data_IF_498609467643
#
_entry.id   IF_498609467643
#
_cell.length_a   1.000
_cell.length_b   1.000
_cell.length_c   1.000
_cell.angle_alpha   90.00
_cell.angle_beta   90.00
_cell.angle_gamma   90.00
#
_symmetry.space_group_name_H-M   'P 1'
#
loop_
_entity.id
_entity.type
_entity.pdbx_description
1 polymer ?
#
# COMPACT_ATOMS: atom_id res chain seq x y z
N UNK A 1 -69.80 -3.27 13.14
CA UNK A 1 -70.32 -2.74 12.02
C UNK A 1 -69.67 -1.43 11.78
N UNK A 2 -68.52 -1.50 10.74
CA UNK A 2 -68.00 0.06 10.63
C UNK A 2 -67.58 -0.11 9.33
N UNK A 3 -68.27 0.84 8.42
CA UNK A 3 -68.60 1.04 7.02
C UNK A 3 -67.40 1.58 6.54
N UNK A 4 -66.94 1.17 5.44
CA UNK A 4 -65.38 1.80 4.77
C UNK A 4 -66.34 2.04 3.10
N UNK A 5 -65.96 3.35 3.68
CA UNK A 5 -66.66 4.37 2.07
C UNK A 5 -65.12 4.64 1.38
N UNK A 6 -65.54 3.76 0.32
CA UNK A 6 -64.38 3.80 -0.63
C UNK A 6 -64.80 4.67 -1.39
N UNK A 7 -63.83 5.70 -1.50
CA UNK A 7 -63.54 7.26 -2.78
C UNK A 7 -63.01 6.84 -3.90
N UNK A 8 -63.31 6.78 -5.19
CA UNK A 8 -62.71 6.45 -6.38
C UNK A 8 -61.99 7.91 -6.90
N UNK A 9 -60.54 7.38 -7.22
CA UNK A 9 -60.17 8.26 -7.53
C UNK A 9 -59.89 8.28 -9.14
N UNK A 10 -60.25 9.48 -9.57
CA UNK A 10 -60.14 9.55 -11.31
C UNK A 10 -58.89 10.17 -11.85
N UNK A 11 -58.32 8.89 -12.40
CA UNK A 11 -56.90 9.12 -13.34
C UNK A 11 -56.83 10.25 -14.38
N UNK A 12 -56.84 11.73 -14.17
CA UNK A 12 -56.89 12.20 -15.18
C UNK A 12 -55.47 12.13 -15.80
N UNK A 13 -55.43 11.56 -17.55
CA UNK A 13 -54.52 11.07 -18.35
C UNK A 13 -54.08 12.03 -19.03
N UNK A 14 -53.01 13.11 -18.54
CA UNK A 14 -52.50 14.35 -19.56
C UNK A 14 -51.48 13.67 -20.71
N UNK A 15 -52.36 13.49 -22.01
CA UNK A 15 -51.21 13.17 -23.02
C UNK A 15 -50.17 14.59 -23.36
N UNK A 16 -48.87 14.56 -22.97
CA UNK A 16 -48.18 15.48 -23.32
C UNK A 16 -47.34 15.11 -24.38
N UNK A 17 -47.95 15.02 -25.66
CA UNK A 17 -46.87 14.91 -27.45
C UNK A 17 -45.83 15.84 -27.26
N UNK A 18 -44.59 15.58 -26.77
CA UNK A 18 -43.33 16.02 -26.71
C UNK A 18 -42.86 15.57 -28.30
N UNK A 19 -42.71 16.58 -29.67
CA UNK A 19 -42.00 16.50 -30.07
C UNK A 19 -40.54 16.46 -30.22
N UNK A 20 -39.92 15.44 -30.43
CA UNK A 20 -37.71 15.12 -30.05
C UNK A 20 -37.65 15.51 -31.04
N UNK A 21 -37.06 16.86 -31.57
CA UNK A 21 -35.67 17.22 -31.99
C UNK A 21 -34.96 16.73 -32.44
N UNK A 22 -34.19 15.71 -32.80
CA UNK A 22 -33.39 14.86 -33.10
C UNK A 22 -32.47 15.55 -33.60
N UNK A 23 -31.82 16.53 -32.64
CA UNK A 23 -29.86 16.74 -33.20
C UNK A 23 -29.33 15.57 -33.55
N UNK A 24 -28.86 15.33 -34.46
CA UNK A 24 -27.85 14.26 -34.77
C UNK A 24 -26.24 14.70 -34.09
N UNK A 25 -26.08 14.63 -32.82
CA UNK A 25 -24.98 14.66 -32.05
C UNK A 25 -24.06 13.31 -32.09
N UNK A 26 -23.60 13.24 -33.51
CA UNK A 26 -22.64 12.01 -33.55
C UNK A 26 -21.90 11.97 -32.11
N UNK A 27 -21.60 11.12 -31.25
CA UNK A 27 -20.72 11.34 -30.09
C UNK A 27 -19.49 10.88 -30.89
N UNK A 28 -18.35 11.36 -29.68
CA UNK A 28 -17.09 11.10 -30.73
C UNK A 28 -16.86 10.08 -30.02
N UNK A 29 -15.94 9.20 -31.27
CA UNK A 29 -15.31 7.80 -31.06
C UNK A 29 -14.26 8.09 -30.14
N UNK A 30 -14.48 7.24 -29.18
CA UNK A 30 -12.98 7.42 -28.53
C UNK A 30 -12.06 6.76 -29.56
N UNK A 31 -11.26 7.95 -29.39
CA UNK A 31 -9.95 7.75 -29.88
C UNK A 31 -9.10 6.57 -29.16
N UNK A 32 -9.05 5.12 -29.47
CA UNK A 32 -8.01 4.44 -29.28
C UNK A 32 -7.83 4.49 -27.73
N UNK A 33 -8.63 3.75 -26.81
CA UNK A 33 -8.25 3.04 -26.04
C UNK A 33 -6.77 2.21 -26.82
N UNK A 34 -4.94 2.66 -26.13
CA UNK A 34 -4.31 2.05 -26.24
C UNK A 34 -4.54 0.93 -25.93
N UNK A 35 -4.66 -0.26 -26.56
CA UNK A 35 -4.25 -1.59 -26.74
C UNK A 35 -3.22 -1.91 -26.02
N UNK A 36 -3.11 -1.27 -24.75
CA UNK A 36 -2.12 -2.16 -23.64
C UNK A 36 -1.74 -3.61 -23.95
N UNK A 37 -1.10 -4.66 -24.70
CA UNK A 37 -0.92 -5.69 -24.87
C UNK A 37 -0.45 -6.04 -23.71
N UNK A 38 -1.15 -6.34 -23.08
CA UNK A 38 -1.41 -6.94 -21.54
C UNK A 38 -1.12 -8.55 -22.10
N UNK A 39 0.04 -8.14 -22.57
CA UNK A 39 0.82 -9.98 -22.54
C UNK A 39 0.94 -10.50 -21.30
N UNK A 40 0.29 -11.26 -20.69
CA UNK A 40 0.31 -11.95 -19.42
C UNK A 40 1.67 -12.87 -18.70
N UNK A 41 2.89 -11.04 -19.12
CA UNK A 41 3.74 -11.31 -17.81
C UNK A 41 3.87 -11.20 -16.91
N UNK A 42 4.69 -12.52 -16.45
CA UNK A 42 4.74 -12.30 -15.04
C UNK A 42 5.79 -11.11 -14.26
N UNK A 43 4.85 -10.29 -13.15
CA UNK A 43 5.70 -9.16 -12.71
C UNK A 43 6.72 -9.59 -11.26
N UNK A 44 7.73 -9.07 -11.50
CA UNK A 44 7.96 -8.66 -9.62
C UNK A 44 7.53 -7.88 -9.11
N UNK A 45 7.26 -8.15 -7.64
CA UNK A 45 7.14 -7.21 -6.76
C UNK A 45 7.93 -6.44 -6.26
N UNK A 46 9.61 -6.06 -7.37
CA UNK A 46 10.36 -5.40 -7.21
C UNK A 46 10.10 -4.26 -8.10
N UNK A 47 9.10 -4.63 -9.15
CA UNK A 47 8.84 -3.55 -10.13
C UNK A 47 8.02 -2.24 -9.83
N UNK A 48 7.48 -2.48 -8.23
CA UNK A 48 6.44 -1.54 -7.85
C UNK A 48 5.38 -1.70 -8.45
N UNK A 49 4.80 -2.46 -7.82
CA UNK A 49 3.13 -2.97 -8.47
C UNK A 49 1.68 -2.65 -7.42
N UNK A 50 2.10 -1.85 -7.01
CA UNK A 50 1.83 -0.41 -5.65
C UNK A 50 1.80 0.64 -5.81
N UNK A 51 1.05 1.94 -5.33
CA UNK A 51 2.12 3.14 -5.34
C UNK A 51 1.92 3.64 -3.79
N UNK A 52 2.31 4.43 -3.13
CA UNK A 52 3.05 4.99 -2.08
C UNK A 52 1.22 5.42 -1.53
N UNK A 53 -0.01 5.94 -1.86
CA UNK A 53 -1.12 6.26 -1.61
C UNK A 53 -1.70 4.88 -1.13
N UNK A 54 -1.92 3.84 -2.20
CA UNK A 54 -2.51 2.73 -1.96
C UNK A 54 -2.19 2.16 -0.49
N UNK A 55 -0.61 2.01 -0.03
CA UNK A 55 0.29 1.61 1.01
C UNK A 55 -0.26 2.31 2.01
N UNK A 56 -0.81 3.69 1.82
CA UNK A 56 -0.85 4.61 3.16
C UNK A 56 -2.63 4.17 3.37
N UNK A 57 -3.70 4.10 2.22
CA UNK A 57 -4.67 3.52 2.72
C UNK A 57 -4.93 2.26 3.04
N UNK A 58 -3.89 1.08 2.92
CA UNK A 58 -3.66 0.22 3.77
C UNK A 58 -3.36 0.07 4.95
N UNK A 59 -2.53 1.55 5.36
CA UNK A 59 -2.02 1.23 6.71
C UNK A 59 -3.37 1.87 7.37
N UNK A 60 -4.47 2.38 6.95
CA UNK A 60 -5.68 3.02 7.48
C UNK A 60 -6.48 1.48 7.79
N UNK A 61 -6.36 1.08 6.80
CA UNK A 61 -7.14 -0.49 6.66
C UNK A 61 -6.45 -1.37 8.11
N UNK A 62 -5.39 -1.43 7.87
CA UNK A 62 -4.75 -2.74 8.77
C UNK A 62 -4.97 -2.08 10.03
N UNK A 63 -4.67 -0.80 10.68
CA UNK A 63 -5.50 -0.28 11.89
C UNK A 63 -6.36 -0.78 12.29
N UNK A 64 -7.57 -0.51 11.64
CA UNK A 64 -8.98 -0.64 11.97
C UNK A 64 -9.41 -1.80 12.05
N UNK A 65 -8.68 -2.88 10.90
CA UNK A 65 -9.02 -4.13 10.86
C UNK A 65 -8.33 -5.46 11.36
N UNK A 66 -6.87 -4.68 11.70
CA UNK A 66 -5.93 -5.98 11.92
C UNK A 66 -5.11 -5.31 13.68
N UNK A 67 -5.17 -4.14 13.61
CA UNK A 67 -3.91 -3.94 14.56
C UNK A 67 -4.29 -4.34 16.37
N UNK A 68 -5.85 -4.66 16.35
CA UNK A 68 -6.27 -5.25 17.39
C UNK A 68 -6.09 -6.70 18.09
N UNK A 69 -5.34 -7.27 17.04
CA UNK A 69 -5.14 -8.70 17.16
C UNK A 69 -3.80 -9.23 16.73
N UNK A 70 -3.18 -8.05 16.01
CA UNK A 70 -1.58 -8.40 15.16
C UNK A 70 -0.91 -7.10 15.15
N UNK A 71 0.40 -7.16 16.25
CA UNK A 71 1.45 -6.45 15.20
C UNK A 71 2.06 -7.04 14.15
N UNK A 72 2.51 -5.70 13.61
CA UNK A 72 3.34 -5.95 12.74
C UNK A 72 4.58 -7.21 12.20
N UNK A 73 5.05 -7.36 13.66
CA UNK A 73 6.10 -8.55 13.97
C UNK A 73 5.80 -9.88 12.95
N UNK A 74 4.68 -10.04 12.83
CA UNK A 74 4.01 -11.57 11.77
C UNK A 74 4.07 -11.39 10.71
N UNK A 75 4.02 -10.25 9.70
CA UNK A 75 4.38 -10.15 8.19
C UNK A 75 5.22 -9.33 8.00
N UNK A 76 6.31 -9.34 8.74
CA UNK A 76 7.74 -8.25 8.24
C UNK A 76 8.84 -8.86 8.62
N UNK A 77 9.76 -8.68 7.70
CA UNK A 77 11.66 -9.15 7.71
C UNK A 77 11.40 -10.79 7.15
N UNK A 78 11.82 -11.62 8.77
CA UNK A 78 12.00 -13.11 8.24
C UNK A 78 10.84 -13.75 8.38
N UNK A 79 9.51 -13.47 8.86
CA UNK A 79 8.49 -13.91 8.65
C UNK A 79 7.55 -14.01 7.94
N UNK A 80 7.62 -12.23 7.39
CA UNK A 80 7.36 -12.18 5.64
C UNK A 80 7.84 -13.41 4.35
N UNK A 81 9.19 -12.92 4.77
CA UNK A 81 10.20 -13.73 3.82
C UNK A 81 10.16 -15.13 3.30
N UNK A 82 9.98 -15.34 4.70
CA UNK A 82 10.05 -17.24 5.12
C UNK A 82 8.61 -17.67 4.26
N UNK A 83 7.80 -17.04 4.60
CA UNK A 83 6.17 -17.39 4.57
C UNK A 83 5.41 -16.75 2.76
N UNK A 84 6.38 -15.86 2.48
CA UNK A 84 5.64 -15.16 1.12
C UNK A 84 6.39 -14.92 0.06
N UNK A 85 7.98 -14.84 -0.13
CA UNK A 85 8.80 -15.38 -0.94
C UNK A 85 8.76 -16.30 -1.44
N UNK A 86 8.80 -15.92 -3.24
CA UNK A 86 8.95 -17.62 -3.85
C UNK A 86 7.05 -18.06 -4.38
N UNK A 87 6.26 -16.56 -3.62
CA UNK A 87 4.98 -16.86 -4.04
C UNK A 87 4.21 -15.90 -4.66
N UNK A 88 2.68 -15.82 -4.95
CA UNK A 88 2.12 -14.80 -5.90
C UNK A 88 1.33 -14.13 -4.64
N UNK A 89 1.40 -12.51 -5.40
CA UNK A 89 0.43 -11.68 -4.88
C UNK A 89 -0.86 -12.35 -4.65
N UNK A 90 -1.54 -12.96 -5.36
CA UNK A 90 -2.75 -14.02 -5.00
C UNK A 90 -2.62 -14.66 -3.96
N UNK A 91 -1.76 -15.26 -3.64
CA UNK A 91 -1.99 -16.38 -2.55
C UNK A 91 -2.15 -16.09 -1.10
N UNK A 92 -1.01 -14.76 -1.00
CA UNK A 92 -1.35 -13.31 0.37
C UNK A 92 -2.32 -13.23 -0.02
N UNK A 93 -3.20 -12.61 -1.02
CA UNK A 93 -4.69 -12.08 -0.80
C UNK A 93 -5.66 -13.21 -0.24
N UNK A 94 -5.51 -14.39 -1.27
CA UNK A 94 -6.08 -15.86 -0.88
C UNK A 94 -6.07 -15.47 0.88
N UNK A 95 -5.23 -16.06 1.07
CA UNK A 95 -4.82 -15.97 3.04
C UNK A 95 -5.55 -15.15 3.53
N UNK A 96 -5.27 -14.21 3.15
CA UNK A 96 -5.73 -12.92 4.20
C UNK A 96 -7.30 -12.55 3.74
N UNK A 97 -7.92 -12.86 2.49
CA UNK A 97 -9.36 -12.81 2.31
C UNK A 97 -10.31 -14.02 2.91
N UNK A 98 -9.69 -15.13 3.04
CA UNK A 98 -10.14 -16.46 3.83
C UNK A 98 -10.07 -16.53 4.90
N UNK A 99 -9.33 -16.29 5.87
CA UNK A 99 -8.95 -16.32 7.19
C UNK A 99 -9.05 -15.05 8.08
N UNK A 100 -8.98 -13.74 7.03
CA UNK A 100 -9.07 -12.65 7.96
C UNK A 100 -9.89 -11.60 7.79
N UNK A 101 -10.98 -10.70 8.57
CA UNK A 101 -10.41 -10.93 10.23
C UNK A 101 -10.73 -11.84 10.51
N UNK A 102 -10.47 -12.64 11.45
CA UNK A 102 -10.80 -13.85 11.86
C UNK A 102 -12.26 -13.46 12.62
N UNK A 103 -13.01 -12.90 13.44
CA UNK A 103 -14.06 -12.68 13.49
C UNK A 103 -15.26 -12.60 12.33
N UNK A 104 -14.78 -12.38 10.81
CA UNK A 104 -15.37 -11.60 10.15
C UNK A 104 -14.39 -12.21 8.24
N UNK A 105 -14.23 -13.55 8.11
CA UNK A 105 -13.42 -13.82 7.04
C UNK A 105 -14.28 -13.24 5.87
N UNK A 106 -13.34 -12.35 4.78
CA UNK A 106 -13.89 -12.23 3.15
C UNK A 106 -14.90 -11.20 4.01
N UNK A 107 -15.01 -10.28 5.05
CA UNK A 107 -15.61 -9.20 5.32
C UNK A 107 -15.26 -7.99 4.98
N UNK A 108 -14.20 -7.98 4.04
CA UNK A 108 -13.80 -6.49 3.66
C UNK A 108 -13.70 -6.82 2.10
N UNK A 109 -13.67 -5.10 1.16
CA UNK A 109 -13.94 -5.68 -0.45
C UNK A 109 -12.62 -6.02 -0.61
N UNK A 110 -12.27 -6.49 -2.06
CA UNK A 110 -11.43 -6.76 -2.20
C UNK A 110 -10.39 -5.77 -2.63
N UNK A 111 -10.27 -4.34 -2.79
CA UNK A 111 -9.61 -3.10 -2.72
C UNK A 111 -9.27 -3.26 -1.59
N UNK A 112 -9.80 -3.36 -0.39
CA UNK A 112 -9.52 -3.26 0.98
C UNK A 112 -8.07 -4.17 1.09
N UNK A 113 -8.04 -5.39 1.14
CA UNK A 113 -7.79 -6.36 1.28
C UNK A 113 -5.73 -6.03 0.21
N UNK A 114 -6.13 -5.61 -1.10
CA UNK A 114 -5.15 -5.33 -2.10
C UNK A 114 -4.68 -3.74 -1.09
N UNK A 115 -5.55 -2.86 -0.45
CA UNK A 115 -4.83 -1.64 0.14
C UNK A 115 -3.89 -2.29 1.05
N UNK A 116 -4.31 -2.97 1.95
CA UNK A 116 -3.49 -3.78 3.07
C UNK A 116 -2.21 -4.78 2.43
N UNK A 117 -2.01 -5.41 1.63
CA UNK A 117 -1.03 -6.14 1.28
C UNK A 117 -0.29 -5.11 0.67
N UNK A 118 -0.38 -3.66 -0.40
CA UNK A 118 -0.23 -2.88 -0.39
C UNK A 118 0.54 -2.13 0.72
N UNK A 119 0.56 -2.35 2.09
CA UNK A 119 0.92 -1.63 2.99
C UNK A 119 1.81 -2.83 3.16
N UNK A 120 1.68 -4.02 3.40
CA UNK A 120 2.54 -4.94 3.91
C UNK A 120 3.61 -5.16 2.93
N UNK A 121 3.54 -5.24 1.60
CA UNK A 121 4.69 -4.32 0.75
C UNK A 121 5.75 -3.48 1.25
N UNK A 122 4.96 -2.50 1.37
CA UNK A 122 5.72 -1.25 2.07
C UNK A 122 6.63 -1.23 3.07
N UNK A 123 5.91 -1.63 4.18
CA UNK A 123 6.35 -2.25 5.39
C UNK A 123 7.77 -3.62 5.27
N UNK A 124 7.68 -3.97 4.47
CA UNK A 124 8.85 -5.16 3.88
C UNK A 124 9.88 -4.22 3.31
N UNK A 125 9.83 -3.22 2.59
CA UNK A 125 10.85 -1.84 1.94
C UNK A 125 10.67 -2.68 0.51
N UNK A 126 9.69 -3.16 0.42
CA UNK A 126 9.27 -3.10 -1.48
C UNK A 126 9.16 -1.75 -2.46
N UNK A 127 9.72 -1.43 -3.40
CA UNK A 127 9.24 -0.08 -3.72
C UNK A 127 7.99 0.01 -4.36
N UNK A 128 7.45 1.20 -4.15
CA UNK A 128 5.85 1.51 -4.56
C UNK A 128 6.21 1.71 -6.23
N UNK A 129 5.37 2.29 -7.44
CA UNK A 129 5.48 2.39 -8.42
C UNK A 129 4.29 3.20 -8.88
N UNK A 130 4.21 3.36 -9.48
CA UNK A 130 3.14 4.25 -10.90
C UNK A 130 1.55 3.81 -10.44
N UNK A 131 1.66 2.73 -10.41
CA UNK A 131 0.31 1.45 -10.73
C UNK A 131 -0.26 0.79 -9.27
N UNK A 132 -1.34 1.23 -8.83
CA UNK A 132 -2.05 0.62 -7.65
C UNK A 132 -1.88 -1.23 -8.19
N UNK A 133 -1.82 -1.77 -6.85
CA UNK A 133 -1.91 -3.41 -7.15
C UNK A 133 -3.69 -3.96 -7.48
N UNK A 134 -4.10 -3.87 -8.31
CA UNK A 134 -5.16 -4.22 -8.92
C UNK A 134 -6.06 -5.54 -7.63
N UNK A 135 -7.00 -5.21 -7.62
CA UNK A 135 -7.93 -6.19 -6.78
C UNK A 135 -8.35 -7.32 -7.48
N UNK A 136 -8.01 -7.47 -8.60
CA UNK A 136 -8.49 -9.19 -9.84
C UNK A 136 -7.59 -9.67 -9.63
N UNK A 137 -8.08 -10.83 -8.87
CA UNK A 137 -7.49 -12.50 -8.69
C UNK A 137 -6.39 -12.92 -9.71
N UNK A 138 -6.59 -12.76 -11.29
CA UNK A 138 -6.03 -13.23 -12.12
C UNK A 138 -4.78 -11.96 -12.24
N UNK A 139 -4.80 -10.46 -12.17
CA UNK A 139 -4.10 -9.88 -12.45
C UNK A 139 -3.28 -10.38 -11.01
N UNK A 140 -3.33 -10.42 -10.20
CA UNK A 140 -2.49 -10.84 -8.46
C UNK A 140 -1.98 -12.41 -8.58
N UNK A 141 -2.20 -13.12 -9.66
CA UNK A 141 -1.50 -14.50 -9.58
C UNK A 141 -0.54 -14.75 -10.61
N UNK A 142 -0.15 -12.96 -11.17
CA UNK A 142 1.13 -12.65 -12.55
C UNK A 142 2.26 -11.89 -11.33
N UNK A 143 1.51 -11.77 -10.45
CA UNK A 143 2.87 -10.97 -9.77
C UNK A 143 3.63 -11.97 -8.60
N UNK A 144 4.74 -11.84 -8.71
CA UNK A 144 5.45 -12.65 -8.02
C UNK A 144 5.96 -11.52 -7.03
N UNK A 145 6.33 -12.49 -5.78
CA UNK A 145 6.81 -11.71 -4.42
C UNK A 145 8.16 -12.26 -4.20
N UNK A 146 9.03 -11.26 -4.31
CA UNK A 146 10.50 -11.57 -4.58
C UNK A 146 11.26 -10.80 -3.27
N UNK A 147 12.07 -11.12 -2.52
CA UNK A 147 12.73 -10.53 -1.45
C UNK A 147 13.86 -9.63 -2.29
N UNK A 148 14.20 -8.37 -1.45
CA UNK A 148 14.73 -7.68 -2.31
C UNK A 148 16.47 -7.91 -2.46
N UNK A 149 17.11 -7.79 -3.65
CA UNK A 149 18.80 -8.06 -3.58
C UNK A 149 19.37 -7.74 -1.94
N UNK A 150 20.05 -8.79 -1.51
CA UNK A 150 20.97 -7.85 -0.47
C UNK A 150 21.77 -7.09 -1.28
N UNK A 151 21.82 -5.96 -0.71
CA UNK A 151 22.67 -4.94 -1.59
C UNK A 151 24.29 -5.60 -1.95
N UNK A 152 24.56 -5.61 -2.77
CA UNK A 152 26.04 -6.06 -3.38
C UNK A 152 26.65 -5.18 -2.46
N UNK A 153 27.71 -5.60 -1.50
CA UNK A 153 28.66 -5.36 -0.81
C UNK A 153 29.35 -4.03 -1.67
N UNK A 154 29.86 -4.90 -3.18
CA UNK A 154 30.74 -3.80 -4.26
C UNK A 154 29.96 -1.89 -4.29
N UNK A 155 28.45 -2.02 -4.62
CA UNK A 155 28.25 -1.19 -4.40
C UNK A 155 27.99 0.36 -3.37
N UNK A 156 29.32 -0.29 -1.88
CA UNK A 156 29.06 0.41 -1.00
C UNK A 156 30.32 1.29 -1.45
N UNK A 157 31.03 0.84 -2.38
CA UNK A 157 32.91 1.22 -2.56
C UNK A 157 32.44 2.36 -3.52
N UNK A 158 31.90 2.93 -3.57
CA UNK A 158 31.78 4.47 -5.00
C UNK A 158 31.22 5.66 -4.13
N UNK A 159 31.88 5.65 -2.95
CA UNK A 159 31.96 6.97 -2.29
C UNK A 159 33.11 7.69 -3.40
N UNK A 160 32.15 8.75 -3.88
CA UNK A 160 32.79 10.32 -4.45
C UNK A 160 34.28 10.69 -3.43
N UNK A 161 35.33 9.76 -3.91
CA UNK A 161 36.86 10.51 -3.20
C UNK A 161 36.67 12.05 -3.11
N UNK A 162 36.77 11.63 -1.56
CA UNK A 162 36.29 13.75 -0.66
C UNK A 162 37.93 13.92 -1.96
N UNK A 163 38.36 15.00 -2.11
CA UNK A 163 39.61 15.46 -2.31
C UNK A 163 40.27 15.66 -1.06
N UNK A 164 41.22 14.78 -1.02
CA UNK A 164 42.16 14.84 0.19
C UNK A 164 42.74 16.54 -0.07
N UNK A 165 42.01 17.13 1.61
CA UNK A 165 42.44 18.33 1.71
C UNK A 165 44.25 18.12 2.43
N UNK A 166 45.29 18.96 1.23
CA UNK A 166 46.56 18.90 1.94
C UNK A 166 46.65 19.38 2.95
N UNK A 167 47.19 18.71 4.21
CA UNK A 167 47.16 19.12 5.57
C UNK A 167 48.73 20.53 5.74
N UNK A 168 48.09 21.56 5.31
CA UNK A 168 48.68 22.35 5.43
C UNK A 168 49.24 22.32 7.12
N UNK A 169 50.32 21.73 7.29
CA UNK A 169 51.03 21.78 8.89
C UNK A 169 51.08 23.42 9.51
N UNK A 170 50.28 23.39 10.40
CA UNK A 170 50.51 25.03 11.34
C UNK A 170 49.68 24.78 13.01
N UNK A 171 51.11 24.09 13.39
CA UNK A 171 51.47 23.85 14.70
C UNK A 171 50.94 24.96 15.37
N UNK A 172 49.64 25.32 16.29
CA UNK A 172 49.82 25.17 18.11
C UNK A 172 48.93 24.65 18.44
N UNK A 173 49.53 23.59 19.51
CA UNK A 173 49.37 23.06 20.50
C UNK A 173 48.46 24.10 21.80
N UNK A 174 47.59 23.80 21.78
CA UNK A 174 46.52 24.51 23.22
C UNK A 174 46.08 23.25 23.50
N UNK A 175 47.07 23.25 24.98
CA UNK A 175 46.77 22.56 25.65
C UNK A 175 45.20 22.72 27.07
N UNK A 176 44.29 22.00 26.15
CA UNK A 176 42.96 21.74 26.97
C UNK A 176 43.49 21.23 28.32
N UNK A 177 43.21 22.00 29.16
CA UNK A 177 43.35 21.39 30.99
C UNK A 177 42.21 20.74 31.30
N UNK A 178 42.01 19.06 31.27
CA UNK A 178 40.51 18.67 31.82
C UNK A 178 40.19 18.74 33.41
N UNK A 179 39.26 19.12 33.24
CA UNK A 179 38.82 19.47 34.78
C UNK A 179 37.67 18.34 34.87
N UNK A 180 38.50 17.50 36.52
CA UNK A 180 37.24 15.75 36.76
C UNK A 180 36.12 16.82 37.00
N UNK A 181 35.04 16.15 36.78
CA UNK A 181 33.73 16.58 37.77
C UNK A 181 33.75 15.44 38.61
N UNK A 182 33.23 15.98 40.06
CA UNK A 182 33.36 14.97 41.28
C UNK A 182 31.52 14.60 41.54
N UNK A 183 31.82 13.43 41.95
CA UNK A 183 30.94 12.78 41.99
C UNK A 183 29.59 13.44 42.74
N UNK A 184 28.12 13.18 42.21
CA UNK A 184 26.88 13.40 43.25
C UNK A 184 27.09 12.22 44.28
N UNK A 185 26.74 12.98 45.47
CA UNK A 185 26.55 11.79 46.81
C UNK A 185 24.89 11.68 46.57
N UNK A 186 23.66 10.81 46.42
CA UNK A 186 22.84 10.38 46.50
C UNK A 186 22.84 9.98 47.93
N UNK A 187 21.95 11.17 48.64
CA UNK A 187 21.78 10.85 50.00
C UNK A 187 20.21 9.93 50.08
N UNK A 188 19.94 8.60 50.89
CA UNK A 188 18.73 8.06 50.40
C UNK A 188 18.05 8.73 51.88
N UNK A 189 17.06 9.36 51.94
CA UNK A 189 16.00 9.51 53.17
C UNK A 189 15.22 8.28 53.02
N UNK A 190 15.26 8.05 54.63
CA UNK A 190 14.27 6.91 55.28
C UNK A 190 12.79 7.59 55.33
#
# INVERSE_FOLDING_TARGET
>A
MRLRLFLPVAILAVTVSAAQAQTDTTPPKPDSAAKTDSTSREKSVLAGVFTEEQASKGDSEHQANCSACHGTENYVGEAFTRNWVGRTAFDLFDQLKTTMPEDNPGGLSAQQYTDIIAYIFKINGLPAGAAALPADPEALRLIKIESKPAGNPAQLGSRPAVPRRTSVAGSTRVARTYRPHSPVVLTARR
#
